data_IF_637174123525
#
_entry.id   IF_637174123525
#
_cell.length_a   1.000
_cell.length_b   1.000
_cell.length_c   1.000
_cell.angle_alpha   90.00
_cell.angle_beta   90.00
_cell.angle_gamma   90.00
#
_symmetry.space_group_name_H-M   'P 1'
#
loop_
_entity.id
_entity.type
_entity.pdbx_description
1 polymer ?
#
# COMPACT_ATOMS: atom_id res chain seq x y z
N UNK A 1 37.44 62.71 37.90
CA UNK A 1 37.10 61.26 37.79
C UNK A 1 35.75 61.24 36.66
N UNK A 2 35.67 61.55 35.67
CA UNK A 2 34.26 61.62 34.95
C UNK A 2 34.35 60.63 34.03
N UNK A 3 33.93 59.03 34.12
CA UNK A 3 33.45 58.65 32.42
C UNK A 3 31.96 58.52 32.23
N UNK A 4 32.08 58.99 30.62
CA UNK A 4 30.86 58.92 30.69
C UNK A 4 30.90 57.57 29.07
N UNK A 5 30.55 56.49 30.07
CA UNK A 5 30.50 55.19 29.13
C UNK A 5 28.97 54.97 29.15
N UNK A 6 28.05 54.38 27.81
CA UNK A 6 26.94 54.22 28.10
C UNK A 6 25.96 55.38 27.19
N UNK A 7 26.19 55.58 26.33
CA UNK A 7 24.96 56.47 25.60
C UNK A 7 24.79 56.13 23.65
N UNK A 8 24.93 54.52 23.53
CA UNK A 8 25.11 54.86 21.89
C UNK A 8 25.34 53.38 21.61
N UNK A 9 23.74 52.43 21.94
CA UNK A 9 23.27 51.62 21.63
C UNK A 9 22.07 51.22 21.99
N UNK A 10 21.04 52.16 21.84
CA UNK A 10 19.61 52.19 21.44
C UNK A 10 18.80 52.70 19.99
N UNK A 11 19.52 52.17 18.78
CA UNK A 11 19.20 52.88 17.93
C UNK A 11 18.66 52.59 16.62
N UNK A 12 18.67 51.27 17.14
CA UNK A 12 18.57 49.82 15.99
C UNK A 12 17.40 48.91 15.82
N UNK A 13 16.23 49.30 16.51
CA UNK A 13 15.19 48.45 16.69
C UNK A 13 13.78 48.55 16.26
N UNK A 14 14.13 49.82 15.02
CA UNK A 14 12.33 50.20 14.74
C UNK A 14 12.25 49.51 13.17
N UNK A 15 12.87 48.54 13.09
CA UNK A 15 12.28 47.58 11.77
C UNK A 15 11.15 47.12 11.90
N UNK A 16 10.48 48.04 11.39
CA UNK A 16 9.12 47.59 10.21
C UNK A 16 7.79 46.29 10.81
N UNK A 17 7.18 46.79 11.86
CA UNK A 17 5.95 46.09 11.48
C UNK A 17 5.23 46.61 10.72
N UNK A 18 4.98 45.71 9.84
CA UNK A 18 4.32 45.63 7.92
C UNK A 18 3.05 45.12 8.53
N UNK A 19 2.07 45.92 8.36
CA UNK A 19 0.45 45.26 8.49
C UNK A 19 0.25 44.27 7.38
N UNK A 20 0.25 42.72 7.68
CA UNK A 20 0.00 41.70 6.97
C UNK A 20 -1.52 42.22 6.34
N UNK A 21 -1.51 42.95 5.09
CA UNK A 21 -2.94 42.90 4.88
C UNK A 21 -3.37 41.32 4.48
N UNK A 22 -4.95 41.28 5.09
CA UNK A 22 -5.39 40.09 4.23
C UNK A 22 -5.20 39.73 2.79
N UNK A 23 -5.20 38.57 2.45
CA UNK A 23 -4.06 38.12 0.85
C UNK A 23 -6.16 37.64 0.60
N UNK A 24 -6.38 38.81 0.03
CA UNK A 24 -7.64 38.96 -1.01
C UNK A 24 -7.56 37.68 -1.35
N UNK A 25 -7.86 37.35 -2.06
CA UNK A 25 -7.73 36.46 -3.57
C UNK A 25 -8.84 36.46 -3.90
N UNK A 26 -9.04 37.09 -5.56
CA UNK A 26 -10.03 37.22 -6.73
C UNK A 26 -9.69 36.14 -7.61
N UNK A 27 -11.26 35.63 -7.80
CA UNK A 27 -11.74 34.79 -8.26
C UNK A 27 -12.45 35.38 -9.92
N UNK A 28 -11.29 35.62 -10.81
CA UNK A 28 -11.83 36.72 -12.52
C UNK A 28 -12.59 35.21 -12.86
N UNK A 29 -13.89 35.36 -13.50
CA UNK A 29 -13.92 34.98 -14.47
C UNK A 29 -14.48 35.46 -15.80
N UNK A 30 -13.51 35.47 -16.79
CA UNK A 30 -13.20 36.13 -18.16
C UNK A 30 -14.53 35.88 -18.94
N UNK A 31 -14.69 36.77 -19.96
CA UNK A 31 -15.56 36.28 -21.08
C UNK A 31 -15.99 35.00 -21.78
N UNK A 32 -14.34 34.55 -22.19
CA UNK A 32 -14.64 33.29 -22.62
C UNK A 32 -15.02 31.95 -22.00
N UNK A 33 -15.16 32.09 -20.34
CA UNK A 33 -15.12 31.45 -19.93
C UNK A 33 -13.96 30.27 -18.44
N UNK A 34 -12.74 31.39 -18.70
CA UNK A 34 -11.46 31.32 -18.50
C UNK A 34 -11.79 31.60 -17.12
N UNK A 35 -11.10 30.51 -15.75
CA UNK A 35 -11.15 31.12 -13.99
C UNK A 35 -9.51 31.29 -14.23
N UNK A 36 -9.65 32.62 -13.41
CA UNK A 36 -8.19 32.79 -12.94
C UNK A 36 -8.19 33.68 -11.53
N UNK A 37 -7.48 32.52 -10.57
CA UNK A 37 -7.26 33.37 -9.28
C UNK A 37 -6.14 34.08 -9.51
N UNK A 38 -6.46 35.51 -8.99
CA UNK A 38 -4.95 36.76 -8.48
C UNK A 38 -5.65 36.96 -7.29
N UNK A 39 -4.32 38.05 -6.71
CA UNK A 39 -4.44 38.74 -5.64
C UNK A 39 -4.30 40.04 -6.38
N UNK A 40 -4.83 40.37 -7.79
CA UNK A 40 -5.56 41.77 -7.91
C UNK A 40 -6.38 41.79 -8.45
N UNK A 41 -7.39 43.16 -7.93
CA UNK A 41 -8.29 42.98 -8.76
C UNK A 41 -8.88 42.64 -10.52
N UNK A 42 -9.95 42.23 -10.41
CA UNK A 42 -10.16 42.04 -11.67
C UNK A 42 -10.37 43.19 -12.84
N UNK A 43 -9.90 42.81 -13.85
CA UNK A 43 -10.35 43.67 -15.02
C UNK A 43 -11.71 44.09 -15.21
N UNK A 44 -12.03 45.45 -15.36
CA UNK A 44 -13.49 45.73 -15.31
C UNK A 44 -14.45 44.99 -16.20
N UNK A 45 -13.46 43.91 -17.20
CA UNK A 45 -14.30 43.43 -18.07
C UNK A 45 -15.05 41.67 -17.03
N UNK A 46 -14.58 41.43 -16.36
CA UNK A 46 -14.65 40.24 -15.84
C UNK A 46 -15.14 40.07 -14.62
N UNK A 47 -16.07 39.41 -14.31
CA UNK A 47 -16.85 38.80 -13.39
C UNK A 47 -15.98 38.17 -11.53
N UNK A 48 -16.14 39.40 -11.11
CA UNK A 48 -15.54 39.41 -9.19
C UNK A 48 -15.69 39.09 -8.95
N UNK A 49 -15.61 37.76 -8.13
CA UNK A 49 -15.89 36.79 -6.97
C UNK A 49 -15.00 37.09 -6.10
N UNK A 50 -14.81 37.62 -4.75
CA UNK A 50 -13.78 37.34 -3.63
C UNK A 50 -14.02 36.25 -3.42
N UNK A 51 -12.73 35.71 -3.11
CA UNK A 51 -12.68 34.11 -2.55
C UNK A 51 -12.15 34.54 -0.93
N UNK A 52 -13.31 34.21 -0.32
CA UNK A 52 -12.04 34.19 1.51
C UNK A 52 -11.22 32.98 1.12
N UNK A 53 -10.45 32.75 1.19
CA UNK A 53 -9.17 31.59 1.52
C UNK A 53 -8.90 31.81 3.10
N UNK A 54 -9.87 31.89 3.94
CA UNK A 54 -10.08 31.40 5.13
C UNK A 54 -9.71 29.56 5.53
N UNK A 55 -8.88 29.29 5.69
CA UNK A 55 -8.58 27.67 5.00
C UNK A 55 -9.88 26.99 6.44
N UNK A 56 -10.64 26.28 5.85
CA UNK A 56 -11.77 25.55 6.33
C UNK A 56 -11.79 24.52 8.08
N UNK A 57 -10.38 24.60 8.04
CA UNK A 57 -9.81 23.56 9.56
C UNK A 57 -9.92 24.34 10.57
N UNK A 58 -10.53 25.47 10.51
CA UNK A 58 -10.22 26.03 12.15
C UNK A 58 -11.34 25.26 12.77
N UNK A 59 -12.53 24.59 12.59
CA UNK A 59 -13.09 23.70 13.45
C UNK A 59 -12.40 22.50 13.47
N UNK A 60 -11.31 22.33 13.52
CA UNK A 60 -10.80 20.29 13.72
C UNK A 60 -11.56 19.64 15.03
N UNK A 61 -13.05 19.41 15.15
CA UNK A 61 -13.30 18.64 16.98
C UNK A 61 -12.50 17.47 16.93
N UNK A 62 -11.98 18.00 18.21
CA UNK A 62 -10.96 17.06 18.62
C UNK A 62 -11.55 15.47 18.94
N UNK A 63 -12.34 15.44 18.69
CA UNK A 63 -13.37 14.13 19.46
C UNK A 63 -13.41 12.97 18.27
N UNK A 64 -13.07 13.65 16.99
CA UNK A 64 -13.18 13.42 16.08
C UNK A 64 -11.99 12.91 15.47
N UNK A 65 -11.08 13.32 15.92
CA UNK A 65 -9.66 13.08 15.71
C UNK A 65 -8.93 11.84 16.37
N UNK A 66 -9.54 12.30 18.11
CA UNK A 66 -9.59 11.08 18.50
C UNK A 66 -10.66 9.89 18.44
N UNK A 67 -11.10 9.51 17.98
CA UNK A 67 -11.97 8.12 17.59
C UNK A 67 -11.10 7.86 16.05
N UNK A 68 -10.13 9.00 15.10
CA UNK A 68 -9.96 8.11 13.97
C UNK A 68 -8.55 7.61 14.43
N UNK A 69 -8.29 8.61 15.67
CA UNK A 69 -6.94 7.58 16.00
C UNK A 69 -7.13 6.28 16.72
N UNK A 70 -8.15 6.01 17.47
CA UNK A 70 -8.23 5.03 17.87
C UNK A 70 -8.63 3.47 16.70
N UNK A 71 -9.31 4.37 15.90
CA UNK A 71 -9.77 3.30 14.95
C UNK A 71 -8.70 2.60 13.82
N UNK A 72 -7.99 3.78 13.51
CA UNK A 72 -6.58 3.33 13.19
C UNK A 72 -5.62 2.75 14.28
N UNK A 73 -5.59 2.80 15.34
CA UNK A 73 -4.85 1.89 15.98
C UNK A 73 -5.20 0.38 16.03
N UNK A 74 -6.84 0.64 16.34
CA UNK A 74 -7.08 -0.75 16.36
C UNK A 74 -7.28 -1.77 14.98
N UNK A 75 -7.28 -1.10 13.89
CA UNK A 75 -6.99 -1.65 12.25
C UNK A 75 -5.28 -1.90 12.10
N UNK A 76 -4.54 -0.88 13.16
CA UNK A 76 -2.98 -1.20 12.85
C UNK A 76 -2.83 -2.51 13.70
N UNK A 77 -3.70 -2.61 14.54
CA UNK A 77 -3.22 -3.92 15.78
C UNK A 77 -3.96 -5.34 14.59
N UNK A 78 -4.88 -5.12 13.90
CA UNK A 78 -5.54 -6.04 13.17
C UNK A 78 -4.30 -6.59 12.09
N UNK A 79 -3.82 -5.75 11.30
CA UNK A 79 -2.86 -6.01 10.38
C UNK A 79 -1.66 -6.71 10.89
N UNK A 80 -0.85 -5.87 11.79
CA UNK A 80 0.01 -6.42 12.26
C UNK A 80 -0.11 -7.83 12.79
N UNK A 81 -1.27 -8.29 13.35
CA UNK A 81 -1.59 -9.51 13.97
C UNK A 81 -1.60 -11.10 12.52
N UNK A 82 -2.18 -10.25 11.63
CA UNK A 82 -2.50 -11.02 10.70
C UNK A 82 -1.14 -10.97 10.12
N UNK A 83 -0.13 -9.92 9.63
CA UNK A 83 1.22 -10.34 9.57
C UNK A 83 2.50 -11.08 10.19
N UNK A 84 1.98 -11.43 11.13
CA UNK A 84 2.93 -11.88 12.25
C UNK A 84 1.95 -13.59 11.88
N UNK A 85 0.89 -13.96 11.81
CA UNK A 85 0.53 -15.19 11.85
C UNK A 85 1.14 -15.60 10.82
N UNK A 86 1.14 -14.73 9.30
CA UNK A 86 1.64 -15.22 7.82
C UNK A 86 3.20 -15.62 7.71
N UNK A 87 3.38 -14.50 8.83
CA UNK A 87 4.84 -14.67 8.76
C UNK A 87 5.42 -16.09 9.55
N UNK A 88 4.83 -16.37 10.77
CA UNK A 88 4.86 -17.41 11.34
C UNK A 88 4.66 -18.74 10.38
N UNK A 89 3.60 -18.86 9.63
CA UNK A 89 3.38 -20.14 8.65
C UNK A 89 4.22 -20.14 7.74
N UNK A 90 4.88 -18.75 7.24
CA UNK A 90 5.68 -19.09 6.09
C UNK A 90 7.12 -19.47 6.57
N UNK A 91 7.26 -19.05 7.74
CA UNK A 91 8.72 -19.84 7.97
C UNK A 91 8.32 -21.55 8.48
N UNK A 92 7.31 -21.95 9.69
CA UNK A 92 6.89 -23.21 9.48
C UNK A 92 6.50 -24.16 7.91
N UNK A 93 6.28 -23.41 7.22
CA UNK A 93 6.42 -23.69 5.65
C UNK A 93 7.63 -24.30 5.34
N UNK A 94 8.53 -23.26 5.29
CA UNK A 94 10.22 -23.16 4.70
C UNK A 94 10.77 -24.20 5.29
N UNK A 95 10.65 -24.50 6.75
CA UNK A 95 11.46 -25.38 7.66
C UNK A 95 10.98 -26.54 7.33
N UNK A 96 9.47 -26.60 7.35
CA UNK A 96 9.01 -28.05 6.53
C UNK A 96 9.36 -28.39 5.29
N UNK A 97 9.41 -27.75 4.19
CA UNK A 97 10.17 -28.43 2.75
C UNK A 97 11.50 -28.06 2.80
N UNK A 98 12.60 -27.14 3.73
CA UNK A 98 13.91 -27.49 3.65
C UNK A 98 13.81 -29.04 4.78
N UNK A 99 13.30 -29.74 5.43
CA UNK A 99 13.45 -30.77 6.21
C UNK A 99 12.72 -32.08 5.36
N UNK A 100 11.64 -31.82 4.30
CA UNK A 100 11.36 -32.83 3.22
C UNK A 100 12.51 -32.93 1.85
N UNK A 101 13.18 -31.85 2.20
CA UNK A 101 14.82 -31.80 1.01
C UNK A 101 15.33 -32.62 1.65
N UNK A 102 16.00 -32.42 2.76
CA UNK A 102 17.01 -33.18 3.64
C UNK A 102 16.51 -34.56 3.52
N UNK A 103 15.51 -34.83 3.83
CA UNK A 103 15.32 -36.53 4.00
C UNK A 103 15.14 -37.23 2.76
N UNK A 104 14.74 -36.06 1.28
CA UNK A 104 14.89 -36.58 0.34
C UNK A 104 16.36 -36.97 -0.19
N UNK A 105 17.04 -36.03 0.21
CA UNK A 105 18.62 -36.21 -0.37
C UNK A 105 18.98 -36.98 0.16
N UNK A 106 18.74 -37.59 1.37
CA UNK A 106 19.20 -38.54 2.79
C UNK A 106 18.56 -40.12 1.52
N UNK A 107 17.89 -40.00 1.24
CA UNK A 107 16.98 -41.25 0.77
C UNK A 107 17.61 -41.38 -0.18
N UNK A 108 17.90 -40.32 -1.59
CA UNK A 108 18.79 -40.51 -2.44
C UNK A 108 20.28 -41.20 -2.32
N UNK A 109 20.46 -40.36 -1.43
CA UNK A 109 22.10 -40.75 -1.10
C UNK A 109 22.00 -42.53 -0.42
N UNK A 110 21.40 -43.05 0.03
CA UNK A 110 21.39 -44.84 0.69
C UNK A 110 20.19 -45.24 -0.92
N UNK A 111 19.92 -44.60 -1.83
CA UNK A 111 19.91 -45.33 -2.82
C UNK A 111 21.39 -45.83 -3.66
N UNK A 112 21.38 -47.00 -3.11
CA UNK A 112 22.83 -47.05 -3.89
C UNK A 112 22.46 -47.37 -5.39
N UNK A 113 23.24 -46.14 -6.44
CA UNK A 113 23.73 -46.54 -7.79
C UNK A 113 23.57 -48.54 -8.30
N UNK A 114 22.49 -48.95 -8.14
CA UNK A 114 22.71 -50.80 -8.66
C UNK A 114 22.89 -50.33 -10.13
N UNK A 115 24.57 -50.41 -10.37
CA UNK A 115 25.75 -50.19 -11.40
C UNK A 115 25.30 -51.72 -11.42
N UNK A 116 24.38 -52.34 -12.34
CA UNK A 116 24.21 -53.71 -13.48
C UNK A 116 25.73 -53.93 -14.41
N UNK A 117 27.04 -54.02 -13.57
CA UNK A 117 27.38 -54.55 -14.37
C UNK A 117 27.01 -56.19 -15.28
N UNK A 118 26.95 -55.28 -16.93
CA UNK A 118 26.79 -56.47 -18.04
C UNK A 118 25.77 -56.82 -18.19
N UNK A 119 24.64 -56.52 -17.80
CA UNK A 119 22.98 -56.64 -18.71
C UNK A 119 22.53 -55.40 -18.99
N UNK A 120 22.28 -55.45 -20.23
CA UNK A 120 21.27 -55.10 -20.92
C UNK A 120 20.20 -54.01 -19.78
N UNK A 121 19.97 -53.11 -19.73
CA UNK A 121 19.02 -52.32 -18.65
C UNK A 121 17.25 -53.25 -19.00
N UNK A 122 17.71 -53.92 -17.88
CA UNK A 122 15.93 -54.15 -18.26
C UNK A 122 14.86 -53.10 -17.60
N UNK A 123 13.98 -53.01 -18.88
CA UNK A 123 13.26 -51.90 -18.76
C UNK A 123 12.48 -52.17 -17.08
N UNK A 124 12.41 -51.17 -16.75
CA UNK A 124 11.90 -50.94 -15.47
C UNK A 124 9.70 -51.56 -15.87
N UNK A 125 9.40 -52.61 -15.15
CA UNK A 125 8.44 -53.14 -15.21
C UNK A 125 7.17 -51.88 -14.65
N UNK A 126 6.58 -51.34 -15.32
CA UNK A 126 5.73 -50.11 -14.46
C UNK A 126 4.41 -50.83 -14.16
N UNK A 127 3.84 -50.63 -13.03
CA UNK A 127 2.80 -51.39 -12.11
C UNK A 127 1.61 -51.03 -12.97
N UNK A 128 0.98 -51.89 -13.86
CA UNK A 128 -0.05 -52.11 -14.16
C UNK A 128 -1.32 -51.30 -13.47
N UNK A 129 -1.77 -50.10 -13.86
CA UNK A 129 -2.52 -49.19 -12.95
C UNK A 129 -4.06 -50.38 -13.00
N UNK A 130 -4.80 -49.93 -12.47
CA UNK A 130 -6.27 -50.45 -12.06
C UNK A 130 -7.52 -50.38 -13.65
N UNK A 131 -7.40 -51.46 -14.08
CA UNK A 131 -8.48 -50.66 -15.96
C UNK A 131 -9.44 -49.62 -15.17
N UNK A 132 -9.57 -49.51 -16.18
CA UNK A 132 -11.06 -48.42 -15.73
C UNK A 132 -12.33 -48.82 -15.99
N UNK A 133 -13.46 -48.52 -15.61
CA UNK A 133 -14.51 -49.00 -15.07
C UNK A 133 -14.77 -49.48 -17.14
N UNK A 134 -15.73 -50.30 -17.28
CA UNK A 134 -16.27 -50.56 -18.66
C UNK A 134 -17.66 -49.57 -18.80
N UNK A 135 -17.67 -48.82 -19.71
CA UNK A 135 -18.90 -47.77 -19.91
C UNK A 135 -20.18 -48.64 -19.86
N UNK A 136 -21.18 -47.92 -19.61
CA UNK A 136 -22.50 -48.85 -19.75
C UNK A 136 -22.67 -48.82 -20.89
N UNK A 137 -23.93 -49.69 -21.34
CA UNK A 137 -24.37 -50.29 -22.22
C UNK A 137 -25.48 -49.06 -22.77
N UNK A 138 -25.59 -48.77 -24.13
CA UNK A 138 -26.67 -47.61 -24.55
C UNK A 138 -27.99 -48.33 -24.06
N UNK A 139 -28.33 -47.48 -23.87
CA UNK A 139 -30.46 -47.72 -23.97
C UNK A 139 -30.44 -47.82 -25.48
N UNK A 140 -30.79 -49.56 -25.99
CA UNK A 140 -31.88 -49.40 -27.35
C UNK A 140 -32.92 -48.56 -27.10
N UNK A 141 -33.04 -48.03 -28.42
CA UNK A 141 -34.38 -46.63 -28.32
C UNK A 141 -35.37 -47.93 -29.31
N UNK A 142 -36.41 -47.73 -28.42
CA UNK A 142 -37.38 -48.64 -29.43
C UNK A 142 -37.88 -48.31 -30.73
N UNK A 143 -38.16 -48.90 -31.41
CA UNK A 143 -38.25 -48.86 -32.76
C UNK A 143 -39.43 -48.02 -33.15
N UNK A 144 -39.28 -47.24 -34.08
CA UNK A 144 -40.35 -46.20 -34.51
C UNK A 144 -41.48 -47.33 -34.71
N UNK A 145 -43.20 -47.02 -34.61
CA UNK A 145 -43.82 -47.93 -34.91
C UNK A 145 -45.13 -46.76 -36.22
#
# INVERSE_FOLDING_TARGET
MRAPGIATLLAFSTLAAAPVAPQEFYRCTSPDGKVTYQQAPCPKSDEERKVDATPANTDVDMSQREELLRKGEEAGKRLEERAAREAEEARRRREREEQLEREAAEREAMREPIIIYGGWPARPVQPVGPRPPRPAPRPVQPAPR
#
